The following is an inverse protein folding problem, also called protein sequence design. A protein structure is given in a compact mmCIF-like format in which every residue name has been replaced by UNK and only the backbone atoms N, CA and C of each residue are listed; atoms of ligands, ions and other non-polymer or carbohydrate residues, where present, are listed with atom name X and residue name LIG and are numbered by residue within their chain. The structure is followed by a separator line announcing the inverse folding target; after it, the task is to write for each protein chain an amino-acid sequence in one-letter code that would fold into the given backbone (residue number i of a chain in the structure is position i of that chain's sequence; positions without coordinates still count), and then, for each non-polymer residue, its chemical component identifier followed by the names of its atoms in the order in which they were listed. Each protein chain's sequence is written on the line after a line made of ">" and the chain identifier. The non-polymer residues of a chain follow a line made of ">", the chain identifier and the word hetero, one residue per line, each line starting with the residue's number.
data_IF_803308940703
#
_entry.id   IF_803308940703
#
_cell.length_a   1.000
_cell.length_b   1.000
_cell.length_c   1.000
_cell.angle_alpha   90.00
_cell.angle_beta   90.00
_cell.angle_gamma   90.00
#
_symmetry.space_group_name_H-M   'P 1'
#
loop_
_entity.id
_entity.type
_entity.pdbx_description
1 polymer ?
#
# COMPACT_ATOMS: atom_id res chain seq x y z
N UNK A 1 4.91 -1.07 -18.27
CA UNK A 1 4.43 0.60 -19.04
C UNK A 1 3.24 -0.39 -19.97
N UNK A 2 2.04 0.28 -19.88
CA UNK A 2 1.51 -0.02 -21.44
C UNK A 2 2.06 0.18 -22.83
N UNK A 3 2.97 0.95 -22.62
CA UNK A 3 3.46 1.36 -23.86
C UNK A 3 5.01 0.56 -23.69
N UNK A 4 5.98 0.80 -23.32
CA UNK A 4 7.29 -0.52 -23.35
C UNK A 4 7.24 -1.12 -21.97
N UNK A 5 7.80 -2.21 -22.70
CA UNK A 5 7.54 -3.60 -21.78
C UNK A 5 8.80 -3.32 -20.97
N UNK A 6 9.86 -2.72 -20.80
CA UNK A 6 11.14 -2.40 -19.86
C UNK A 6 10.67 -1.48 -18.97
N UNK A 7 9.85 -0.20 -19.67
CA UNK A 7 9.43 0.46 -18.30
C UNK A 7 8.69 0.30 -17.02
N UNK A 8 8.84 0.48 -15.98
CA UNK A 8 7.48 0.14 -14.78
C UNK A 8 7.80 1.30 -14.55
N UNK A 9 6.40 1.92 -14.21
CA UNK A 9 5.84 2.94 -13.28
C UNK A 9 4.74 2.42 -12.35
N UNK A 10 5.17 2.89 -11.27
CA UNK A 10 4.42 2.58 -9.58
C UNK A 10 4.23 4.02 -9.50
N UNK A 11 3.41 4.31 -7.92
CA UNK A 11 3.57 5.05 -6.94
C UNK A 11 2.31 6.05 -7.76
N UNK A 12 2.01 6.90 -8.00
CA UNK A 12 1.37 8.07 -7.49
C UNK A 12 1.37 8.62 -9.52
N UNK A 13 2.08 7.98 -9.92
CA UNK A 13 1.76 8.00 -11.31
C UNK A 13 1.21 7.51 -12.25
N UNK A 14 1.44 6.41 -11.53
CA UNK A 14 0.72 4.95 -12.36
C UNK A 14 -0.76 5.24 -12.35
N UNK A 15 -1.37 4.50 -12.79
CA UNK A 15 -2.70 4.14 -13.17
C UNK A 15 -3.17 2.62 -12.70
N UNK A 16 -3.48 2.91 -11.30
CA UNK A 16 -3.51 1.97 -10.71
C UNK A 16 -4.47 1.18 -10.31
N UNK A 17 -5.58 0.85 -10.71
CA UNK A 17 -7.10 0.69 -10.32
C UNK A 17 -7.59 1.18 -9.10
N UNK A 18 -7.92 -0.09 -8.26
CA UNK A 18 -8.65 0.26 -7.41
C UNK A 18 -7.77 0.55 -6.22
N UNK A 19 -6.29 0.65 -6.22
CA UNK A 19 -5.93 1.11 -5.19
C UNK A 19 -5.12 2.18 -4.71
N UNK A 20 -5.58 3.45 -3.88
CA UNK A 20 -5.16 4.74 -3.67
C UNK A 20 -3.68 4.63 -4.23
N UNK A 21 -3.90 6.13 -4.29
CA UNK A 21 -2.30 6.83 -4.51
C UNK A 21 -2.09 7.39 -2.78
N UNK A 22 -0.93 6.75 -2.29
CA UNK A 22 -0.70 6.76 -1.27
C UNK A 22 0.84 6.67 -1.17
N UNK A 23 1.77 6.59 0.26
CA UNK A 23 2.78 6.28 0.88
C UNK A 23 3.17 4.66 0.41
N UNK A 24 2.06 3.98 1.43
CA UNK A 24 1.99 2.90 1.41
C UNK A 24 1.79 2.19 0.16
N UNK A 25 0.65 2.21 -0.83
CA UNK A 25 0.52 1.56 -1.80
C UNK A 25 2.17 1.88 -2.89
N UNK A 26 2.44 2.71 -2.68
CA UNK A 26 3.66 3.14 -3.80
C UNK A 26 4.33 1.82 -3.26
N UNK A 27 5.17 1.98 -1.98
CA UNK A 27 6.23 0.96 -1.24
C UNK A 27 5.64 -0.24 -1.74
N UNK A 28 4.56 -0.51 -1.32
CA UNK A 28 4.05 -2.06 -2.01
C UNK A 28 3.80 -2.66 -3.22
N UNK A 29 3.78 -1.17 -4.35
CA UNK A 29 4.05 -1.76 -5.56
C UNK A 29 5.48 -1.51 -6.00
N UNK A 30 6.44 -0.86 -5.49
CA UNK A 30 7.67 -0.87 -5.46
C UNK A 30 8.55 -2.34 -4.98
N UNK A 31 7.67 -2.60 -4.48
CA UNK A 31 8.17 -4.20 -3.95
C UNK A 31 8.11 -5.27 -5.06
N UNK A 32 6.77 -5.19 -5.30
CA UNK A 32 6.23 -5.73 -6.40
C UNK A 32 6.90 -6.00 -7.62
N UNK A 33 7.02 -4.38 -8.17
CA UNK A 33 7.97 -4.09 -8.98
C UNK A 33 9.76 -4.53 -9.10
N UNK A 34 10.46 -4.66 -8.07
CA UNK A 34 11.38 -4.91 -8.21
C UNK A 34 11.70 -6.61 -8.06
N UNK A 35 10.71 -7.01 -7.48
CA UNK A 35 10.45 -8.93 -7.57
C UNK A 35 10.52 -9.33 -8.93
N UNK A 36 9.34 -8.30 -9.74
CA UNK A 36 9.01 -8.66 -11.27
C UNK A 36 10.72 -8.62 -12.21
N UNK A 37 11.36 -7.15 -11.97
CA UNK A 37 12.12 -7.12 -12.69
C UNK A 37 13.40 -7.52 -12.31
N UNK A 38 13.83 -8.39 -10.93
CA UNK A 38 14.56 -9.32 -10.96
C UNK A 38 14.28 -10.49 -11.44
N UNK A 39 13.12 -10.88 -11.40
CA UNK A 39 12.91 -12.16 -12.25
C UNK A 39 13.11 -12.26 -13.51
N UNK A 40 12.84 -11.06 -14.45
CA UNK A 40 12.83 -10.87 -15.67
C UNK A 40 14.49 -11.05 -16.41
N UNK A 41 14.98 -10.49 -14.84
CA UNK A 41 17.07 -10.30 -14.90
C UNK A 41 17.76 -11.69 -14.98
N UNK A 42 17.05 -12.34 -13.89
CA UNK A 42 17.66 -13.43 -13.74
C UNK A 42 16.69 -14.87 -13.79
N UNK A 43 15.86 -14.60 -14.80
CA UNK A 43 15.11 -15.77 -15.00
C UNK A 43 14.58 -16.53 -13.34
N UNK A 44 14.69 -15.77 -12.80
CA UNK A 44 13.89 -16.29 -11.44
C UNK A 44 12.47 -16.51 -10.90
N UNK A 45 12.42 -17.56 -10.27
CA UNK A 45 10.55 -17.72 -10.08
C UNK A 45 10.13 -16.48 -9.74
N UNK A 46 8.82 -15.78 -10.12
CA UNK A 46 8.14 -14.97 -10.16
C UNK A 46 7.01 -15.45 -9.43
N UNK A 47 6.62 -14.85 -8.10
CA UNK A 47 5.49 -15.06 -7.40
C UNK A 47 4.24 -14.33 -8.14
N UNK A 48 2.95 -14.44 -7.72
CA UNK A 48 2.09 -13.73 -8.14
C UNK A 48 1.64 -12.76 -6.96
N UNK A 49 1.57 -11.37 -7.91
CA UNK A 49 1.39 -9.84 -6.95
C UNK A 49 0.58 -10.00 -6.02
N UNK A 50 0.92 -9.48 -4.92
CA UNK A 50 -0.17 -8.96 -3.96
C UNK A 50 0.68 -7.83 -3.24
N UNK A 51 -1.03 -7.18 -3.05
CA UNK A 51 -0.54 -5.58 -2.94
C UNK A 51 -1.36 -5.32 -1.40
N UNK A 52 -0.96 -4.17 -0.70
CA UNK A 52 -1.74 -3.80 0.56
C UNK A 52 -1.49 -2.09 0.47
N UNK A 53 -2.47 -1.22 1.09
CA UNK A 53 -2.59 -0.12 1.30
C UNK A 53 -3.11 -0.45 2.79
N UNK A 54 -2.94 1.14 3.50
CA UNK A 54 -3.33 1.30 5.03
C UNK A 54 -3.26 3.01 4.82
N UNK A 55 -4.17 4.08 4.67
CA UNK A 55 -3.80 5.58 5.50
C UNK A 55 -4.44 5.74 6.55
N UNK A 56 -3.60 6.15 7.38
CA UNK A 56 -4.06 6.48 8.71
C UNK A 56 -4.37 7.91 8.60
N UNK A 57 -5.08 8.96 9.07
CA UNK A 57 -5.53 10.36 9.15
C UNK A 57 -6.12 10.61 10.84
N UNK A 58 -4.84 11.54 11.21
CA UNK A 58 -4.49 12.41 12.60
C UNK A 58 -5.68 13.18 12.62
N UNK A 59 -6.88 12.86 13.20
CA UNK A 59 -7.84 14.11 13.84
C UNK A 59 -7.50 15.03 14.94
N UNK A 60 -7.16 14.40 15.82
CA UNK A 60 -6.72 15.35 17.20
C UNK A 60 -5.36 14.39 17.86
N UNK A 61 -4.78 14.78 18.52
CA UNK A 61 -3.80 14.29 19.85
C UNK A 61 -4.88 13.08 20.35
N UNK A 62 -3.87 11.81 19.79
CA UNK A 62 -4.66 10.70 20.55
C UNK A 62 -5.85 10.24 19.43
N UNK A 63 -6.09 10.76 18.63
CA UNK A 63 -7.73 10.77 17.68
C UNK A 63 -7.22 10.11 16.17
N UNK A 64 -7.09 8.88 16.29
CA UNK A 64 -6.92 8.37 14.27
C UNK A 64 -8.08 7.70 13.89
N UNK A 65 -8.23 8.07 12.49
CA UNK A 65 -8.84 6.72 12.16
C UNK A 65 -8.07 6.39 10.63
N UNK A 66 -8.65 4.99 10.23
CA UNK A 66 -7.63 4.58 9.37
C UNK A 66 -8.80 3.84 8.35
N UNK A 67 -8.37 3.50 6.85
CA UNK A 67 -8.62 3.16 5.78
C UNK A 67 -7.89 2.16 5.46
N UNK A 68 -8.16 0.85 5.14
CA UNK A 68 -7.27 -0.19 4.40
C UNK A 68 -7.71 -1.32 3.75
N UNK A 69 -7.04 -1.86 3.20
CA UNK A 69 -7.52 -3.05 2.19
C UNK A 69 -6.12 -4.03 1.44
N UNK A 70 -6.26 -5.31 1.14
CA UNK A 70 -5.36 -6.10 0.49
C UNK A 70 -6.00 -6.13 -1.55
N UNK A 71 -4.91 -6.01 -1.90
CA UNK A 71 -5.22 -6.12 -3.51
C UNK A 71 -4.53 -7.15 -4.89
N UNK A 72 -5.10 -7.58 -5.38
CA UNK A 72 -4.34 -8.68 -6.66
C UNK A 72 -4.23 -7.90 -8.12
N UNK A 73 -3.00 -8.26 -8.34
CA UNK A 73 -3.21 -7.98 -10.14
C UNK A 73 -4.74 -9.02 -10.28
N UNK A 74 -5.07 -8.49 -11.36
CA UNK A 74 -5.89 -8.96 -12.78
C UNK A 74 -5.47 -8.42 -13.93
N UNK A 75 -6.08 -8.82 -15.16
CA UNK A 75 -5.55 -8.48 -16.44
C UNK A 75 -5.86 -6.76 -16.61
N UNK A 76 -7.04 -6.54 -16.17
CA UNK A 76 -7.60 -5.07 -16.06
C UNK A 76 -6.75 -4.04 -15.62
N UNK A 77 -6.75 -4.50 -14.04
CA UNK A 77 -6.53 -3.38 -12.96
C UNK A 77 -5.44 -4.27 -11.83
N UNK A 78 -5.25 -3.80 -11.01
CA UNK A 78 -4.91 -4.15 -9.69
C UNK A 78 -6.17 -4.17 -8.71
N UNK A 79 -7.39 -4.75 -8.61
CA UNK A 79 -8.68 -5.21 -7.91
C UNK A 79 -8.41 -5.31 -5.87
N UNK A 80 -9.52 -4.68 -5.78
CA UNK A 80 -9.70 -4.73 -4.20
C UNK A 80 -10.20 -6.29 -4.19
N UNK A 81 -9.81 -7.04 -2.73
CA UNK A 81 -10.11 -8.16 -2.67
C UNK A 81 -10.79 -8.27 -1.35
N UNK A 82 -9.87 -7.27 -0.43
CA UNK A 82 -10.74 -7.30 1.44
C UNK A 82 -10.29 -5.44 1.40
N UNK A 83 -11.07 -4.67 2.98
CA UNK A 83 -10.87 -4.04 3.32
C UNK A 83 -11.84 -3.17 4.22
N UNK A 84 -11.31 -2.36 5.01
CA UNK A 84 -11.97 -1.80 6.41
C UNK A 84 -11.96 -0.38 6.56
N UNK A 85 -12.52 0.49 7.02
CA UNK A 85 -12.58 1.56 7.61
C UNK A 85 -13.12 1.63 8.70
N UNK A 86 -12.38 2.63 10.08
CA UNK A 86 -12.96 3.36 10.78
C UNK A 86 -14.40 3.18 11.45
N UNK A 87 -14.97 3.01 11.65
CA UNK A 87 -16.37 3.40 12.22
C UNK A 87 -16.67 4.75 12.78
N UNK A 88 -17.65 5.33 12.53
CA UNK A 88 -18.34 6.61 13.42
C UNK A 88 -18.74 5.45 14.93
N UNK A 89 -18.49 6.79 15.80
CA UNK A 89 -19.24 5.86 17.40
C UNK A 89 -18.06 5.21 17.79
N UNK A 90 -16.62 4.92 17.39
CA UNK A 90 -15.81 4.08 18.00
C UNK A 90 -15.23 5.04 19.39
N UNK A 91 -14.92 4.89 19.97
CA UNK A 91 -14.57 4.72 21.41
C UNK A 91 -12.82 5.02 21.51
N UNK A 92 -12.58 6.32 22.56
CA UNK A 92 -11.78 7.16 22.79
C UNK A 92 -10.62 5.87 22.73
N UNK A 93 -10.87 5.04 23.15
CA UNK A 93 -9.34 4.16 23.46
C UNK A 93 -9.41 3.53 21.70
N UNK A 94 -10.16 3.56 21.30
CA UNK A 94 -9.77 2.54 19.69
C UNK A 94 -9.28 3.77 18.82
N UNK A 95 -10.05 4.96 18.89
CA UNK A 95 -8.89 6.02 18.33
C UNK A 95 -7.83 6.38 18.32
N UNK A 96 -8.10 6.52 20.06
CA UNK A 96 -5.88 6.63 20.40
C UNK A 96 -4.93 5.41 19.98
N UNK A 97 -5.40 4.39 20.20
CA UNK A 97 -5.01 2.91 19.58
C UNK A 97 -4.52 3.33 18.02
N UNK A 98 -5.64 3.46 17.43
CA UNK A 98 -5.18 3.73 15.98
C UNK A 98 -4.31 5.14 15.73
N UNK A 99 -4.25 5.81 16.23
CA UNK A 99 -2.89 7.23 16.41
C UNK A 99 -2.00 6.43 16.66
N UNK A 100 -1.84 5.75 17.31
CA UNK A 100 -0.25 4.79 18.29
C UNK A 100 0.19 4.07 17.56
N UNK A 101 -0.78 3.05 16.15
CA UNK A 101 -0.42 2.64 15.51
C UNK A 101 0.01 3.45 14.25
N UNK A 102 -0.56 4.28 14.20
CA UNK A 102 -0.06 5.08 12.95
C UNK A 102 1.54 6.01 12.97
N UNK A 103 2.16 5.84 14.45
CA UNK A 103 3.20 6.13 14.40
C UNK A 103 4.34 5.07 14.16
N UNK A 104 3.57 4.00 14.71
CA UNK A 104 4.41 3.13 14.56
C UNK A 104 4.34 2.63 13.25
N UNK A 105 3.39 2.63 12.14
CA UNK A 105 3.71 2.32 10.71
C UNK A 105 4.62 3.55 10.20
N UNK A 106 4.30 4.89 10.54
CA UNK A 106 5.45 6.01 10.05
C UNK A 106 6.88 5.65 10.19
N UNK A 107 6.86 5.46 11.28
CA UNK A 107 8.57 5.04 11.96
C UNK A 107 9.18 3.65 10.52
N UNK A 108 7.99 2.85 11.24
CA UNK A 108 8.74 1.51 10.04
C UNK A 108 8.28 1.74 8.35
N UNK A 109 7.55 2.27 7.78
CA UNK A 109 7.69 2.29 6.67
C UNK A 109 8.94 3.37 6.08
N UNK A 110 9.42 4.44 6.69
CA UNK A 110 10.37 5.12 6.57
C UNK A 110 11.54 4.18 6.82
N UNK A 111 11.82 3.80 8.01
CA UNK A 111 12.70 2.25 7.84
C UNK A 111 13.09 1.83 6.99
N UNK A 112 11.74 0.96 6.19
CA UNK A 112 11.62 0.15 5.37
C UNK A 112 12.20 0.65 3.87
N UNK A 113 12.13 2.17 3.79
CA UNK A 113 12.10 2.98 2.28
C UNK A 113 13.72 3.25 2.58
N UNK A 114 14.52 3.84 3.76
CA UNK A 114 15.55 4.25 3.57
C UNK A 114 16.60 4.10 4.30
N UNK A 115 16.17 3.24 5.41
CA UNK A 115 16.66 2.45 6.69
C UNK A 115 17.98 1.52 5.99
#
# INVERSE_FOLDING_TARGET
>A
SKVDGNIHVLGDASSQGDMPKSGFSANSQAKVAAMAIRGALTGSKVFPAKFSNTCWSLVDTNDGVKVGATYKATDEKIAKVDGFISKTGETADVRKATYEESLGWYAGITADMFG
#
